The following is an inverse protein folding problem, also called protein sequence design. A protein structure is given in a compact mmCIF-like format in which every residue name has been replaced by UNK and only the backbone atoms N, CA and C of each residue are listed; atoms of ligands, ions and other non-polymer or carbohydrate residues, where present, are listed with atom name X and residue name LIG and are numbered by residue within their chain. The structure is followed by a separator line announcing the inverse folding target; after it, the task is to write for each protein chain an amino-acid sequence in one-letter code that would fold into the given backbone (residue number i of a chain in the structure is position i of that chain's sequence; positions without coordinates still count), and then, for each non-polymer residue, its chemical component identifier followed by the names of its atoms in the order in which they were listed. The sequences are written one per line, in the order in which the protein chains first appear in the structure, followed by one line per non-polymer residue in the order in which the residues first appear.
data_IF_784491549074
#
_entry.id   IF_784491549074
#
_cell.length_a   1.000
_cell.length_b   1.000
_cell.length_c   1.000
_cell.angle_alpha   90.00
_cell.angle_beta   90.00
_cell.angle_gamma   90.00
#
_symmetry.space_group_name_H-M   'P 1'
#
loop_
_entity.id
_entity.type
_entity.pdbx_description
1 polymer ?
#
# COMPACT_ATOMS: atom_id res chain seq x y z
N UNK A 1 20.36 -14.91 -38.58
CA UNK A 1 20.79 -13.58 -38.08
C UNK A 1 21.48 -13.52 -36.99
N UNK A 2 22.79 -13.88 -36.88
CA UNK A 2 23.39 -14.17 -35.17
C UNK A 2 23.50 -12.73 -34.62
N UNK A 3 22.39 -12.41 -33.28
CA UNK A 3 22.73 -11.23 -32.73
C UNK A 3 23.82 -11.04 -31.78
N UNK A 4 24.97 -10.26 -32.12
CA UNK A 4 25.99 -9.96 -30.80
C UNK A 4 25.31 -8.76 -30.26
N UNK A 5 25.98 -8.85 -29.12
CA UNK A 5 25.62 -6.89 -28.12
C UNK A 5 26.27 -6.32 -28.85
N UNK A 6 25.83 -5.11 -29.12
CA UNK A 6 26.91 -3.96 -29.12
C UNK A 6 27.99 -3.59 -28.39
N UNK A 7 29.10 -3.14 -28.75
CA UNK A 7 30.08 -2.65 -27.97
C UNK A 7 29.99 -1.22 -27.69
N UNK A 8 30.30 -1.25 -26.25
CA UNK A 8 30.29 0.23 -25.67
C UNK A 8 30.33 1.29 -26.26
N UNK A 9 31.88 1.12 -27.69
CA UNK A 9 31.69 2.25 -28.62
C UNK A 9 30.87 2.17 -29.48
N UNK A 10 30.50 1.24 -29.88
CA UNK A 10 29.07 1.53 -30.89
C UNK A 10 27.83 1.72 -30.00
N UNK A 11 27.79 1.77 -28.65
CA UNK A 11 26.88 2.68 -28.01
C UNK A 11 27.17 3.83 -27.67
N UNK A 12 28.60 4.69 -27.92
CA UNK A 12 29.03 5.69 -27.62
C UNK A 12 28.81 6.46 -28.84
N UNK A 13 29.10 5.64 -29.90
CA UNK A 13 28.90 6.62 -31.45
C UNK A 13 27.49 6.69 -31.46
N UNK A 14 26.37 6.00 -31.33
CA UNK A 14 24.84 5.82 -31.41
C UNK A 14 24.29 6.92 -30.25
N UNK A 15 24.97 7.05 -29.21
CA UNK A 15 24.83 8.75 -28.24
C UNK A 15 25.22 9.60 -28.82
N UNK A 16 26.51 9.98 -29.67
CA UNK A 16 26.49 11.37 -30.46
C UNK A 16 26.01 11.60 -31.16
N UNK A 17 26.02 11.16 -32.22
CA UNK A 17 25.11 10.81 -33.52
C UNK A 17 23.33 11.26 -33.13
N UNK A 18 22.78 11.01 -31.98
CA UNK A 18 21.27 11.27 -31.18
C UNK A 18 21.86 12.76 -30.65
N UNK A 19 23.20 13.35 -30.06
CA UNK A 19 23.44 14.45 -29.56
C UNK A 19 23.07 15.45 -30.49
N UNK A 20 23.95 15.26 -31.29
CA UNK A 20 24.66 16.41 -32.72
C UNK A 20 22.78 16.63 -33.38
N UNK A 21 21.89 16.30 -32.78
CA UNK A 21 20.52 16.52 -33.96
C UNK A 21 19.41 17.54 -33.15
N UNK A 22 19.85 18.14 -32.06
CA UNK A 22 19.17 19.11 -31.49
C UNK A 22 19.13 20.32 -31.57
N UNK A 23 18.39 21.14 -32.43
CA UNK A 23 18.27 22.63 -32.94
C UNK A 23 17.87 23.52 -31.87
N UNK A 24 18.35 24.54 -31.43
CA UNK A 24 17.74 25.39 -30.41
C UNK A 24 16.57 26.22 -31.02
N UNK A 25 15.51 26.38 -30.43
CA UNK A 25 14.34 26.95 -30.27
C UNK A 25 13.85 28.23 -31.11
N UNK A 26 13.20 28.16 -32.05
CA UNK A 26 12.53 29.09 -32.11
C UNK A 26 10.62 29.50 -32.07
N UNK A 27 10.99 31.03 -31.49
CA UNK A 27 9.32 31.20 -30.71
C UNK A 27 7.92 30.79 -31.44
N UNK A 28 7.31 30.41 -30.18
CA UNK A 28 6.01 31.28 -30.07
C UNK A 28 5.01 30.25 -30.82
N UNK A 29 4.73 28.97 -30.55
CA UNK A 29 3.03 28.34 -30.42
C UNK A 29 3.20 27.03 -30.51
N UNK A 30 2.14 26.41 -29.72
CA UNK A 30 1.73 24.76 -29.53
C UNK A 30 2.35 23.80 -29.49
N UNK A 31 2.70 23.04 -28.02
CA UNK A 31 3.18 22.29 -27.42
C UNK A 31 2.52 20.80 -28.14
N UNK A 32 3.51 20.25 -28.99
CA UNK A 32 3.63 19.06 -29.42
C UNK A 32 4.72 18.44 -28.67
N UNK A 33 4.22 17.46 -28.20
CA UNK A 33 5.12 16.11 -27.67
C UNK A 33 6.06 15.04 -28.82
N UNK A 34 7.33 15.45 -29.08
CA UNK A 34 7.39 14.67 -30.36
C UNK A 34 8.15 13.38 -30.20
N UNK A 35 7.61 12.93 -28.60
CA UNK A 35 7.23 11.63 -28.47
C UNK A 35 6.58 10.47 -28.53
N UNK A 36 5.32 11.08 -29.00
CA UNK A 36 4.31 10.49 -29.46
C UNK A 36 3.30 10.89 -30.52
N UNK A 37 3.38 11.95 -30.75
CA UNK A 37 2.64 13.04 -31.65
C UNK A 37 0.96 13.14 -31.59
N UNK A 38 0.98 13.00 -30.41
CA UNK A 38 -0.82 13.30 -30.04
C UNK A 38 -0.96 15.12 -30.07
N UNK A 39 -2.01 15.44 -30.74
CA UNK A 39 -2.37 16.78 -30.63
C UNK A 39 -3.01 16.96 -29.02
N UNK A 40 -3.37 18.39 -28.62
CA UNK A 40 -3.81 18.56 -27.41
C UNK A 40 -5.32 18.50 -27.09
N UNK A 41 -5.74 18.50 -28.48
CA UNK A 41 -7.60 17.88 -28.40
C UNK A 41 -7.85 17.19 -28.12
N UNK A 42 -7.44 15.67 -28.04
CA UNK A 42 -8.22 14.65 -27.62
C UNK A 42 -7.95 13.87 -26.09
N UNK A 43 -8.93 14.03 -25.50
CA UNK A 43 -9.76 13.67 -24.06
C UNK A 43 -8.78 13.54 -23.14
N UNK A 44 -9.94 13.31 -21.91
CA UNK A 44 -9.15 13.11 -20.24
C UNK A 44 -8.44 11.96 -20.43
N UNK A 45 -7.98 10.61 -21.13
CA UNK A 45 -7.41 9.72 -20.83
C UNK A 45 -5.60 10.33 -20.42
N UNK A 46 -5.51 11.28 -21.25
CA UNK A 46 -3.66 11.29 -20.95
C UNK A 46 -3.56 12.14 -19.93
N UNK A 47 -4.07 12.72 -19.12
CA UNK A 47 -3.50 13.46 -17.83
C UNK A 47 -2.89 13.35 -17.04
N UNK A 48 -2.86 11.79 -16.93
CA UNK A 48 -1.57 11.28 -16.14
C UNK A 48 -0.32 11.14 -17.20
N UNK A 49 -0.13 10.90 -17.55
CA UNK A 49 1.14 10.76 -18.83
C UNK A 49 1.95 12.32 -18.31
N UNK A 50 1.09 13.42 -18.95
CA UNK A 50 1.87 14.87 -17.95
C UNK A 50 1.88 15.32 -16.80
N UNK A 51 1.55 13.81 -16.18
CA UNK A 51 1.28 14.69 -14.56
C UNK A 51 2.72 13.66 -14.02
N UNK A 52 3.02 12.75 -14.36
CA UNK A 52 4.40 11.87 -14.27
C UNK A 52 5.50 12.94 -15.04
N UNK A 53 5.74 13.56 -15.73
CA UNK A 53 6.52 14.28 -16.48
C UNK A 53 7.24 15.79 -15.79
N UNK A 54 6.25 16.16 -15.12
CA UNK A 54 6.32 17.16 -14.02
C UNK A 54 7.03 16.88 -13.04
N UNK A 55 6.73 16.03 -12.11
CA UNK A 55 7.35 15.15 -11.21
C UNK A 55 8.92 15.32 -11.25
N UNK A 56 9.18 14.95 -12.33
CA UNK A 56 10.54 14.52 -12.67
C UNK A 56 11.62 15.64 -12.65
N UNK A 57 11.06 16.93 -13.51
CA UNK A 57 11.76 18.11 -12.42
C UNK A 57 11.29 18.92 -11.47
N UNK A 58 10.96 18.41 -10.35
CA UNK A 58 10.63 18.85 -9.01
C UNK A 58 12.01 18.21 -7.65
N UNK A 59 12.39 16.51 -8.73
CA UNK A 59 13.60 16.04 -7.84
C UNK A 59 14.73 16.48 -8.28
N UNK A 60 15.25 17.44 -9.23
CA UNK A 60 16.71 18.23 -9.46
C UNK A 60 17.06 19.20 -8.48
N UNK A 61 16.05 19.80 -7.77
CA UNK A 61 16.15 21.10 -6.88
C UNK A 61 16.71 20.55 -5.72
N UNK A 62 16.75 19.75 -5.28
CA UNK A 62 17.09 19.84 -3.46
C UNK A 62 17.29 18.88 -3.12
N UNK A 63 18.99 18.62 -3.57
CA UNK A 63 19.69 17.23 -2.28
C UNK A 63 21.26 18.46 -2.74
N UNK A 64 20.65 18.87 -1.33
CA UNK A 64 22.50 19.35 -0.36
C UNK A 64 22.57 18.90 0.76
N UNK A 65 23.81 18.08 0.86
CA UNK A 65 23.61 17.46 2.64
C UNK A 65 24.22 18.42 3.39
N UNK A 66 23.91 18.59 4.44
CA UNK A 66 24.52 19.13 5.73
C UNK A 66 25.53 18.21 6.27
N UNK A 67 26.69 18.65 6.32
CA UNK A 67 28.05 17.72 7.30
C UNK A 67 27.71 18.06 8.61
N UNK A 68 28.05 16.91 9.57
CA UNK A 68 27.70 16.54 11.03
C UNK A 68 29.06 15.79 11.32
N UNK A 69 29.53 16.81 12.48
CA UNK A 69 30.68 16.09 13.16
C UNK A 69 29.79 15.45 14.77
N UNK A 70 31.17 14.40 15.07
CA UNK A 70 30.83 13.55 16.14
C UNK A 70 31.21 14.12 17.24
N UNK A 71 30.71 13.66 18.01
CA UNK A 71 31.10 14.15 19.66
C UNK A 71 30.79 13.28 19.98
N UNK A 72 32.16 12.18 21.42
CA UNK A 72 32.40 11.38 22.05
C UNK A 72 31.45 11.24 23.31
N UNK A 73 31.41 9.69 23.92
CA UNK A 73 30.56 9.91 24.77
C UNK A 73 31.54 9.61 25.95
N UNK A 74 31.03 9.84 27.16
CA UNK A 74 31.71 9.40 28.30
C UNK A 74 30.67 8.72 29.28
N UNK A 75 31.09 7.83 29.17
CA UNK A 75 30.33 6.41 30.61
C UNK A 75 30.50 7.03 32.30
N UNK A 76 30.32 6.34 33.27
CA UNK A 76 30.00 5.44 34.21
C UNK A 76 29.59 4.54 34.20
N UNK A 77 29.55 3.09 34.78
CA UNK A 77 28.98 2.35 35.60
C UNK A 77 28.56 2.26 36.58
N UNK A 78 27.41 1.65 37.28
CA UNK A 78 27.00 1.14 38.65
C UNK A 78 26.45 0.07 38.34
N UNK A 79 27.32 -0.93 38.15
CA UNK A 79 26.36 -2.50 39.01
C UNK A 79 25.88 -2.34 39.80
N UNK A 80 24.20 -2.84 40.43
CA UNK A 80 23.25 -3.31 41.36
C UNK A 80 22.77 -4.44 41.10
N UNK A 81 22.91 -5.36 41.93
CA UNK A 81 22.53 -7.57 42.26
C UNK A 81 20.87 -6.91 42.39
N UNK A 82 20.26 -8.00 41.21
CA UNK A 82 18.59 -8.04 41.55
C UNK A 82 18.73 -9.11 41.91
N UNK A 83 18.31 -9.68 43.27
CA UNK A 83 17.32 -10.37 43.70
C UNK A 83 16.31 -11.54 42.92
N UNK A 84 16.76 -13.08 43.24
CA UNK A 84 15.63 -13.51 42.13
C UNK A 84 13.84 -13.34 42.73
N UNK A 85 13.68 -13.11 41.49
CA UNK A 85 11.62 -13.04 41.62
C UNK A 85 11.04 -14.28 40.56
N UNK A 86 10.11 -14.59 41.41
CA UNK A 86 9.34 -15.73 40.81
C UNK A 86 8.89 -15.59 39.38
N UNK A 87 7.90 -17.00 38.97
CA UNK A 87 7.81 -16.54 37.81
C UNK A 87 6.44 -15.68 37.77
N UNK A 88 6.48 -14.38 36.80
CA UNK A 88 5.16 -13.57 36.42
C UNK A 88 4.52 -14.16 35.20
N UNK A 89 3.30 -14.32 35.87
CA UNK A 89 2.58 -14.65 35.50
C UNK A 89 2.31 -14.15 33.61
N UNK A 90 2.43 -14.99 32.86
CA UNK A 90 1.60 -14.13 31.49
C UNK A 90 0.59 -12.84 31.66
N UNK A 91 0.71 -11.79 31.63
CA UNK A 91 -0.10 -10.82 31.60
C UNK A 91 -0.81 -10.85 30.15
N UNK A 92 -2.26 -10.98 30.33
CA UNK A 92 -2.79 -10.79 29.00
C UNK A 92 -2.95 -9.79 28.50
N UNK A 93 -1.53 -9.51 27.56
CA UNK A 93 -1.30 -8.16 27.11
C UNK A 93 -2.83 -7.81 26.40
N UNK A 94 -3.25 -6.84 26.18
CA UNK A 94 -4.10 -6.14 25.13
C UNK A 94 -4.24 -6.42 24.11
N UNK A 95 -4.69 -6.38 22.76
CA UNK A 95 -4.39 -6.72 21.76
C UNK A 95 -3.78 -5.89 20.89
N UNK A 96 -4.15 -4.55 21.46
CA UNK A 96 -3.61 -3.06 20.85
C UNK A 96 -2.04 -3.46 21.07
N UNK A 97 -1.52 -3.27 22.40
CA UNK A 97 -0.03 -3.72 22.85
C UNK A 97 0.24 -4.99 21.95
N UNK A 98 -0.13 -6.19 21.75
CA UNK A 98 0.33 -7.14 20.81
C UNK A 98 0.44 -6.39 19.34
N UNK A 99 -0.53 -6.03 19.22
CA UNK A 99 -0.06 -5.23 18.02
C UNK A 99 1.11 -4.07 17.86
N UNK A 100 0.91 -3.41 18.44
CA UNK A 100 2.69 -2.24 18.98
C UNK A 100 3.58 -3.27 18.86
N UNK A 101 4.13 -4.13 19.60
CA UNK A 101 5.18 -5.09 19.76
C UNK A 101 5.79 -5.73 18.28
N UNK A 102 4.23 -6.25 17.86
CA UNK A 102 4.88 -7.42 16.41
C UNK A 102 4.88 -6.55 15.19
N UNK A 103 4.76 -4.80 15.70
CA UNK A 103 5.00 -3.61 14.51
C UNK A 103 6.43 -3.35 14.84
N UNK A 104 6.98 -2.59 15.95
CA UNK A 104 8.30 -2.56 16.27
C UNK A 104 9.26 -3.53 15.79
N UNK A 105 9.04 -4.75 16.00
CA UNK A 105 9.86 -5.98 14.88
C UNK A 105 10.03 -6.04 13.06
N UNK A 106 9.29 -5.44 12.77
CA UNK A 106 8.66 -5.27 10.94
C UNK A 106 9.03 -3.97 10.35
N UNK A 107 9.60 -3.19 11.25
CA UNK A 107 10.42 -1.54 10.66
C UNK A 107 11.46 -1.34 11.05
N UNK A 108 12.20 -1.03 10.23
CA UNK A 108 13.44 -1.21 10.02
C UNK A 108 13.79 0.67 11.53
N UNK A 109 15.74 0.89 11.26
CA UNK A 109 15.99 1.73 11.76
C UNK A 109 16.16 3.06 11.19
N UNK A 110 15.49 3.25 9.87
CA UNK A 110 15.29 4.45 9.17
C UNK A 110 14.52 5.35 9.33
N UNK A 111 15.04 6.67 9.57
CA UNK A 111 14.36 8.02 10.18
C UNK A 111 12.87 7.92 10.15
N UNK A 112 12.22 7.65 8.82
CA UNK A 112 10.90 7.67 8.52
C UNK A 112 10.09 6.25 9.62
N UNK A 113 10.91 5.32 9.55
CA UNK A 113 10.56 4.11 10.48
C UNK A 113 10.48 4.59 12.07
N UNK A 114 11.42 5.08 12.58
CA UNK A 114 11.76 5.36 13.97
C UNK A 114 10.76 6.48 14.27
N UNK A 115 10.11 8.19 13.38
CA UNK A 115 8.96 9.00 13.64
C UNK A 115 7.59 8.08 13.62
N UNK A 116 7.42 7.06 12.39
CA UNK A 116 6.23 6.31 12.88
C UNK A 116 6.17 5.58 13.87
N UNK A 117 6.87 4.50 14.37
CA UNK A 117 7.00 4.18 15.81
C UNK A 117 6.72 4.95 16.69
N UNK A 118 7.38 6.26 16.75
CA UNK A 118 6.58 7.28 17.92
C UNK A 118 5.55 7.68 17.40
N UNK A 119 5.24 8.31 16.52
CA UNK A 119 3.42 8.43 16.09
C UNK A 119 2.97 7.06 16.53
N UNK A 120 3.09 5.95 16.71
CA UNK A 120 2.70 5.00 16.63
C UNK A 120 2.13 4.32 18.44
N UNK A 121 3.41 4.78 18.70
CA UNK A 121 3.48 4.65 20.45
C UNK A 121 2.65 5.00 21.44
N UNK A 122 2.64 7.07 20.69
CA UNK A 122 1.69 8.31 20.90
C UNK A 122 0.22 8.21 21.09
N UNK A 123 -0.16 7.53 20.61
CA UNK A 123 -1.35 7.19 20.12
C UNK A 123 -2.26 5.76 21.16
N UNK A 124 -3.48 5.82 21.37
CA UNK A 124 -4.18 5.06 21.93
C UNK A 124 -5.15 4.58 20.93
N UNK A 125 -5.46 3.18 20.48
CA UNK A 125 -5.48 2.78 19.26
C UNK A 125 -7.02 1.79 19.87
N UNK A 126 -7.90 1.90 19.43
CA UNK A 126 -8.87 0.72 19.56
C UNK A 126 -8.76 -0.05 18.27
N UNK A 127 -9.42 -1.61 18.59
CA UNK A 127 -9.54 -2.94 17.75
C UNK A 127 -11.12 -2.80 17.54
N UNK A 128 -11.12 -3.86 16.49
CA UNK A 128 -12.90 -3.94 16.09
C UNK A 128 -13.20 -4.82 16.74
N UNK A 129 -12.47 -5.23 18.12
CA UNK A 129 -12.93 -6.50 19.54
C UNK A 129 -12.97 -5.30 20.51
N UNK A 130 -12.34 -4.12 20.65
CA UNK A 130 -11.76 -3.33 21.58
C UNK A 130 -12.46 -1.81 21.16
N UNK A 131 -13.20 -1.20 20.60
CA UNK A 131 -13.49 -0.06 20.57
C UNK A 131 -14.00 0.65 21.94
N UNK A 132 -12.90 2.22 21.96
CA UNK A 132 -14.13 2.45 23.14
C UNK A 132 -14.69 3.64 22.81
N UNK A 133 -15.40 4.14 23.46
CA UNK A 133 -17.03 4.88 23.39
C UNK A 133 -16.96 6.02 22.35
N UNK A 134 -15.79 6.82 22.68
CA UNK A 134 -15.60 7.50 21.94
C UNK A 134 -15.28 7.37 20.51
N UNK A 135 -14.46 6.25 19.83
CA UNK A 135 -14.34 5.71 18.62
C UNK A 135 -15.80 5.25 18.33
N UNK A 136 -16.05 4.64 18.61
CA UNK A 136 -17.38 4.00 18.37
C UNK A 136 -18.62 5.08 18.03
N UNK A 137 -18.35 6.29 18.68
CA UNK A 137 -18.97 7.68 18.60
C UNK A 137 -18.72 8.15 16.93
N UNK A 138 -17.46 8.67 16.84
CA UNK A 138 -16.91 9.20 15.74
C UNK A 138 -17.46 8.16 14.27
N UNK A 139 -17.34 6.45 15.03
CA UNK A 139 -17.74 5.65 13.41
C UNK A 139 -19.38 5.52 13.21
N UNK A 140 -20.40 5.95 14.34
CA UNK A 140 -21.05 5.75 14.31
C UNK A 140 -21.88 7.21 13.28
N UNK A 141 -21.10 8.33 13.51
CA UNK A 141 -21.44 9.48 12.78
C UNK A 141 -21.22 9.59 11.76
N UNK A 142 -20.15 9.25 11.03
CA UNK A 142 -19.18 8.93 9.87
C UNK A 142 -20.19 7.63 8.70
N UNK A 143 -20.22 6.63 9.65
CA UNK A 143 -20.20 5.57 8.61
C UNK A 143 -21.49 4.79 9.02
N UNK A 144 -22.17 3.87 8.42
CA UNK A 144 -23.34 3.43 8.70
C UNK A 144 -23.14 1.80 9.26
N UNK A 145 -22.04 1.15 9.38
CA UNK A 145 -21.42 -0.31 9.88
C UNK A 145 -20.01 0.68 10.00
N UNK A 146 -19.03 -0.47 10.67
CA UNK A 146 -17.76 -0.76 10.86
C UNK A 146 -17.43 -1.44 9.98
N UNK A 147 -15.64 -1.50 10.15
CA UNK A 147 -15.51 -2.48 8.87
C UNK A 147 -15.33 -4.21 9.88
N UNK A 148 -15.65 -5.12 9.51
CA UNK A 148 -15.57 -6.41 9.69
C UNK A 148 -14.30 -7.48 9.23
N UNK A 149 -14.60 -8.34 10.18
CA UNK A 149 -13.14 -9.87 10.22
C UNK A 149 -14.19 -10.72 9.50
N UNK A 150 -14.14 -11.39 9.05
CA UNK A 150 -14.46 -12.75 8.09
C UNK A 150 -13.80 -13.64 7.73
N UNK A 151 -13.86 -14.76 8.36
CA UNK A 151 -13.33 -16.25 8.07
C UNK A 151 -12.88 -15.98 6.65
N UNK A 152 -11.80 -16.34 6.17
CA UNK A 152 -11.40 -16.16 4.98
C UNK A 152 -11.83 -17.59 4.19
N UNK A 153 -12.15 -18.18 4.83
CA UNK A 153 -13.07 -19.64 4.21
C UNK A 153 -13.97 -19.31 3.46
N UNK A 154 -15.24 -18.41 3.93
CA UNK A 154 -16.22 -17.89 3.64
C UNK A 154 -16.23 -17.17 2.23
N UNK A 155 -14.78 -16.53 2.08
CA UNK A 155 -14.01 -15.71 1.17
C UNK A 155 -13.67 -16.45 -0.53
N UNK A 156 -13.83 -17.49 -0.17
CA UNK A 156 -13.41 -18.31 -0.96
C UNK A 156 -13.78 -20.04 -1.37
N UNK A 157 -14.56 -20.29 -1.77
CA UNK A 157 -15.15 -21.66 -2.01
C UNK A 157 -15.02 -22.21 -3.06
N UNK A 158 -14.08 -23.68 -2.57
CA UNK A 158 -14.21 -24.39 -1.66
C UNK A 158 -13.36 -24.29 -0.44
N UNK A 159 -12.33 -23.76 -0.60
CA UNK A 159 -11.05 -23.15 0.11
C UNK A 159 -10.31 -22.10 -0.39
N UNK A 160 -9.28 -21.56 0.36
CA UNK A 160 -8.51 -20.50 -0.48
C UNK A 160 -7.34 -20.92 -0.88
N UNK A 161 -6.92 -20.15 -1.96
CA UNK A 161 -5.86 -20.83 -2.52
C UNK A 161 -4.60 -20.76 -2.03
N UNK A 162 -3.87 -21.88 -2.37
CA UNK A 162 -2.15 -22.11 -2.06
C UNK A 162 -1.55 -20.86 -2.18
N UNK A 163 -0.64 -20.05 -1.08
CA UNK A 163 0.74 -19.42 -1.36
C UNK A 163 1.28 -19.57 -2.73
N UNK A 164 1.41 -20.77 -3.22
CA UNK A 164 2.25 -21.56 -4.34
C UNK A 164 1.40 -21.05 -5.62
N UNK A 165 0.52 -21.28 -6.09
CA UNK A 165 -0.43 -21.46 -7.00
C UNK A 165 -0.19 -19.83 -7.32
N UNK A 166 -0.53 -18.55 -6.41
CA UNK A 166 -1.13 -17.58 -6.05
C UNK A 166 0.59 -16.85 -7.12
N UNK A 167 1.52 -17.14 -6.29
CA UNK A 167 2.72 -17.03 -6.77
C UNK A 167 3.07 -17.15 -8.22
N UNK A 168 3.22 -18.45 -8.32
CA UNK A 168 3.32 -19.11 -9.99
C UNK A 168 2.26 -17.85 -10.75
N UNK A 169 0.73 -18.24 -10.36
CA UNK A 169 0.15 -16.76 -11.37
C UNK A 169 0.27 -15.21 -11.80
N UNK A 170 1.25 -15.15 -10.60
CA UNK A 170 1.68 -13.58 -10.19
C UNK A 170 3.25 -13.49 -11.21
N UNK A 171 3.99 -14.95 -10.75
CA UNK A 171 5.32 -14.77 -11.46
C UNK A 171 4.52 -14.71 -13.21
N UNK A 172 4.18 -15.57 -13.28
CA UNK A 172 3.64 -15.71 -15.03
C UNK A 172 3.38 -14.67 -15.56
N UNK A 173 2.38 -13.83 -15.17
CA UNK A 173 2.15 -12.09 -14.94
C UNK A 173 2.69 -11.28 -15.57
N UNK A 174 3.84 -11.56 -14.45
CA UNK A 174 4.78 -10.42 -14.39
C UNK A 174 6.47 -10.72 -15.65
N UNK A 175 6.46 -12.32 -16.08
CA UNK A 175 7.46 -12.63 -16.75
C UNK A 175 6.91 -12.56 -18.62
N UNK A 176 5.42 -12.46 -18.91
CA UNK A 176 4.63 -12.05 -19.80
C UNK A 176 4.75 -10.84 -19.98
N UNK A 177 5.26 -9.89 -19.16
CA UNK A 177 5.25 -8.24 -19.76
C UNK A 177 4.03 -7.71 -19.48
N UNK A 178 2.77 -7.90 -19.04
CA UNK A 178 1.56 -7.49 -18.90
C UNK A 178 2.06 -6.02 -17.91
N UNK A 179 1.24 -4.96 -18.77
CA UNK A 179 1.20 -3.74 -18.12
C UNK A 179 0.00 -3.53 -17.29
N UNK A 180 -0.57 -4.21 -16.77
CA UNK A 180 -1.76 -3.86 -16.01
C UNK A 180 -1.87 -3.56 -14.61
N UNK A 181 -0.62 -4.19 -13.81
CA UNK A 181 -0.68 -3.76 -12.62
C UNK A 181 0.46 -2.42 -12.50
N UNK A 182 0.39 -2.26 -11.03
CA UNK A 182 1.46 -1.42 -10.95
C UNK A 182 2.65 -1.85 -10.17
N UNK A 183 3.97 -1.27 -10.46
CA UNK A 183 5.32 -1.49 -10.03
C UNK A 183 5.82 -0.38 -9.29
N UNK A 184 6.56 -0.53 -7.99
CA UNK A 184 7.23 0.46 -6.97
C UNK A 184 8.79 0.08 -7.41
N UNK A 185 9.37 0.70 -7.31
CA UNK A 185 11.12 0.15 -7.20
C UNK A 185 11.72 1.71 -6.48
N UNK A 186 12.11 1.23 -5.58
CA UNK A 186 12.67 2.37 -4.65
C UNK A 186 13.70 3.17 -5.15
N UNK A 187 14.19 3.26 -6.87
CA UNK A 187 15.37 4.02 -7.25
C UNK A 187 15.63 3.69 -8.55
N UNK A 188 15.42 2.49 -9.10
CA UNK A 188 15.88 2.53 -10.15
C UNK A 188 14.61 2.46 -11.58
N UNK A 189 15.24 3.78 -12.40
CA UNK A 189 14.90 3.19 -13.71
C UNK A 189 15.28 2.86 -15.01
N UNK A 190 14.67 1.69 -15.16
CA UNK A 190 15.54 0.82 -16.58
C UNK A 190 14.34 -0.12 -16.65
N UNK A 191 14.29 -0.35 -18.26
CA UNK A 191 13.56 -1.07 -19.00
C UNK A 191 13.42 -2.68 -18.68
N UNK A 192 13.74 -3.21 -17.63
CA UNK A 192 13.76 -4.74 -17.44
C UNK A 192 13.18 -4.81 -15.90
N UNK A 193 12.09 -3.86 -14.95
CA UNK A 193 12.30 -3.70 -14.20
C UNK A 193 11.43 -4.61 -13.26
N UNK A 194 10.32 -5.17 -13.75
CA UNK A 194 9.52 -6.08 -13.35
C UNK A 194 9.61 -7.61 -12.83
N UNK A 195 10.39 -8.04 -14.04
CA UNK A 195 11.45 -9.45 -13.46
C UNK A 195 12.58 -9.08 -12.43
N UNK A 196 13.07 -7.80 -12.24
CA UNK A 196 13.79 -7.43 -10.94
C UNK A 196 13.03 -7.66 -9.60
N UNK A 197 12.28 -6.63 -9.94
CA UNK A 197 11.51 -6.45 -8.78
C UNK A 197 10.31 -7.72 -8.08
N UNK A 198 9.80 -8.35 -9.40
CA UNK A 198 9.78 -9.96 -8.47
C UNK A 198 11.04 -11.17 -8.14
N UNK A 199 12.11 -10.84 -8.36
CA UNK A 199 13.09 -11.82 -8.31
C UNK A 199 13.53 -11.04 -7.12
N UNK A 200 13.62 -10.02 -6.56
CA UNK A 200 13.81 -9.19 -4.80
C UNK A 200 12.61 -9.45 -4.10
N UNK A 201 11.35 -10.09 -4.84
CA UNK A 201 10.37 -9.85 -3.81
C UNK A 201 10.01 -11.56 -3.51
N UNK A 202 10.87 -12.78 -4.34
CA UNK A 202 10.88 -13.78 -4.48
C UNK A 202 12.17 -14.43 -3.56
N UNK A 203 12.72 -13.53 -2.94
CA UNK A 203 14.07 -12.93 -2.03
C UNK A 203 14.13 -11.43 -1.59
N UNK A 204 13.49 -11.83 -0.62
CA UNK A 204 13.15 -10.25 -0.27
C UNK A 204 14.30 -9.63 0.77
N UNK A 205 15.06 -8.45 0.16
CA UNK A 205 15.87 -7.65 0.77
C UNK A 205 14.75 -7.32 1.99
N UNK A 206 15.44 -7.25 3.11
CA UNK A 206 14.74 -6.37 4.39
C UNK A 206 15.45 -5.00 4.44
N UNK A 207 16.45 -5.17 3.81
CA UNK A 207 17.56 -3.51 3.73
C UNK A 207 16.92 -2.71 2.44
N UNK A 208 15.93 -3.26 1.75
CA UNK A 208 14.89 -2.61 0.97
C UNK A 208 13.72 -3.06 0.33
N UNK A 209 12.94 -2.61 1.38
CA UNK A 209 11.93 -3.02 1.20
C UNK A 209 10.74 -1.83 0.51
N UNK A 210 11.12 -0.90 -0.19
CA UNK A 210 10.61 0.29 -1.20
C UNK A 210 10.33 -0.73 -2.88
N UNK A 211 10.54 -1.94 -2.96
CA UNK A 211 10.46 -2.86 -4.05
C UNK A 211 8.86 -3.33 -3.96
N UNK A 212 7.55 -3.51 -4.68
CA UNK A 212 6.51 -4.05 -4.61
C UNK A 212 5.99 -3.88 -5.84
N UNK A 213 4.56 -4.97 -6.09
CA UNK A 213 3.54 -5.12 -6.86
C UNK A 213 2.13 -4.65 -6.57
N UNK A 214 1.75 -3.92 -6.89
CA UNK A 214 0.30 -3.98 -6.52
C UNK A 214 -0.77 -4.00 -7.83
N UNK A 215 -2.17 -4.45 -7.85
CA UNK A 215 -3.31 -4.12 -8.80
C UNK A 215 -2.75 -5.41 -9.47
N UNK A 216 -2.24 -6.50 -8.99
CA UNK A 216 -1.94 -7.73 -10.19
C UNK A 216 -3.19 -8.24 -10.83
N UNK A 217 -3.89 -8.19 -11.84
CA UNK A 217 -5.53 -9.21 -12.28
C UNK A 217 -4.92 -10.30 -12.41
N UNK A 218 -6.01 -11.34 -11.27
CA UNK A 218 -5.57 -12.53 -10.92
C UNK A 218 -6.80 -13.32 -12.08
N UNK A 219 -6.98 -13.18 -13.34
CA UNK A 219 -7.75 -14.35 -13.85
C UNK A 219 -7.52 -15.81 -14.02
N UNK A 220 -7.99 -16.46 -12.94
CA UNK A 220 -7.87 -17.78 -13.64
C UNK A 220 -9.07 -18.81 -13.17
N UNK A 221 -9.23 -20.29 -14.04
CA UNK A 221 -9.91 -20.92 -14.39
C UNK A 221 -9.44 -22.29 -12.67
N UNK A 222 -8.26 -22.06 -12.38
CA UNK A 222 -6.86 -22.91 -11.71
C UNK A 222 -7.43 -22.84 -10.13
N UNK A 223 -8.05 -21.44 -10.09
CA UNK A 223 -8.02 -21.25 -8.46
C UNK A 223 -9.41 -20.49 -8.49
N UNK A 224 -10.06 -20.59 -7.08
CA UNK A 224 -11.50 -20.45 -6.92
C UNK A 224 -11.29 -19.02 -7.01
N UNK A 225 -12.23 -18.19 -7.08
CA UNK A 225 -12.53 -16.32 -6.81
C UNK A 225 -12.95 -16.23 -5.57
N UNK A 226 -12.38 -15.03 -5.35
CA UNK A 226 -12.89 -13.77 -4.18
C UNK A 226 -14.31 -14.22 -4.67
N UNK A 227 -14.84 -14.50 -3.38
CA UNK A 227 -16.75 -14.11 -3.33
C UNK A 227 -16.49 -13.13 -1.91
N UNK A 228 -18.05 -12.47 -2.16
CA UNK A 228 -18.39 -11.77 -0.74
C UNK A 228 -19.54 -12.87 0.24
N UNK A 229 -18.77 -12.96 1.25
CA UNK A 229 -19.28 -13.92 2.23
C UNK A 229 -20.70 -13.54 2.31
N UNK A 230 -21.75 -14.85 2.43
CA UNK A 230 -23.29 -14.73 2.49
C UNK A 230 -23.86 -13.73 3.57
N UNK A 231 -22.93 -13.78 4.70
CA UNK A 231 -23.22 -12.98 6.33
C UNK A 231 -23.37 -11.23 5.73
N UNK A 232 -22.55 -10.69 5.09
CA UNK A 232 -22.37 -9.80 4.37
C UNK A 232 -22.99 -9.26 3.19
N UNK A 233 -24.03 -10.02 2.42
CA UNK A 233 -24.94 -9.84 1.15
C UNK A 233 -25.94 -8.51 1.61
N UNK A 234 -26.81 -9.58 2.89
CA UNK A 234 -27.93 -8.87 3.35
C UNK A 234 -27.48 -7.19 3.27
N UNK A 235 -26.79 -6.60 3.42
CA UNK A 235 -26.38 -5.11 3.60
C UNK A 235 -25.45 -4.80 2.15
N UNK A 236 -24.52 -5.68 1.88
CA UNK A 236 -23.17 -5.64 0.91
C UNK A 236 -23.69 -6.14 -0.61
N UNK A 237 -24.98 -6.78 -1.03
CA UNK A 237 -25.08 -7.33 -2.51
C UNK A 237 -24.00 -6.76 -3.40
N UNK A 238 -23.69 -7.25 -4.04
CA UNK A 238 -22.96 -6.25 -5.33
C UNK A 238 -24.09 -6.08 -6.37
N UNK A 239 -24.00 -5.12 -6.85
CA UNK A 239 -25.05 -4.60 -7.94
C UNK A 239 -24.80 -5.29 -9.47
N UNK A 240 -25.41 -5.64 -10.03
CA UNK A 240 -25.48 -6.68 -10.72
C UNK A 240 -24.23 -6.02 -12.05
N UNK A 241 -23.78 -5.00 -12.35
CA UNK A 241 -23.02 -4.32 -13.00
C UNK A 241 -21.23 -5.24 -12.59
N UNK A 242 -21.33 -5.74 -11.42
CA UNK A 242 -19.99 -6.13 -10.52
C UNK A 242 -20.45 -7.53 -10.17
N UNK A 243 -21.27 -8.19 -10.74
CA UNK A 243 -21.50 -9.91 -10.28
C UNK A 243 -20.67 -10.85 -10.10
N UNK A 244 -19.20 -9.84 -10.96
CA UNK A 244 -17.86 -10.83 -10.73
C UNK A 244 -16.74 -9.39 -10.78
N UNK A 245 -16.40 -9.52 -9.55
CA UNK A 245 -15.51 -8.20 -9.17
C UNK A 245 -13.99 -9.01 -9.76
N UNK A 246 -13.40 -7.93 -10.36
CA UNK A 246 -11.77 -8.47 -10.61
C UNK A 246 -11.23 -8.46 -9.12
N UNK A 247 -10.62 -10.13 -9.31
CA UNK A 247 -9.72 -10.25 -8.28
C UNK A 247 -8.08 -9.84 -8.51
N UNK A 248 -7.98 -8.70 -7.52
CA UNK A 248 -6.27 -7.98 -7.96
C UNK A 248 -5.71 -8.60 -6.50
N UNK A 249 -4.13 -8.62 -6.78
CA UNK A 249 -3.28 -8.80 -6.11
C UNK A 249 -2.34 -7.90 -5.67
N UNK A 250 -1.60 -8.21 -4.37
CA UNK A 250 -0.49 -7.33 -4.19
C UNK A 250 0.34 -8.17 -3.62
N UNK A 251 1.71 -8.34 -3.87
CA UNK A 251 3.03 -8.61 -3.21
C UNK A 251 3.46 -7.53 -2.70
N UNK A 252 4.01 -7.98 -1.55
CA UNK A 252 4.86 -6.90 -0.59
C UNK A 252 5.89 -7.79 0.31
N UNK A 253 6.94 -7.16 0.31
CA UNK A 253 7.59 -7.45 1.32
C UNK A 253 7.40 -6.85 2.72
N UNK A 254 8.12 -7.57 3.96
CA UNK A 254 7.79 -6.81 5.31
C UNK A 254 8.50 -5.50 5.01
N UNK A 255 7.88 -4.78 6.00
CA UNK A 255 8.35 -3.25 5.75
C UNK A 255 7.95 -2.50 4.77
N UNK A 256 6.87 -3.08 3.79
CA UNK A 256 5.53 -2.13 2.91
C UNK A 256 5.00 -1.15 3.86
N UNK A 257 4.83 0.25 4.03
CA UNK A 257 3.85 1.21 3.93
C UNK A 257 3.09 1.09 3.09
N UNK A 258 1.51 1.30 2.76
CA UNK A 258 0.81 1.66 2.18
C UNK A 258 -0.06 2.93 2.94
N UNK A 259 0.20 4.38 2.00
CA UNK A 259 -0.04 5.42 2.50
C UNK A 259 -1.67 5.58 2.82
N UNK A 260 -2.26 5.95 4.00
CA UNK A 260 -3.66 6.28 3.77
C UNK A 260 -4.57 6.66 2.75
N UNK A 261 -5.67 5.90 2.18
CA UNK A 261 -6.40 6.01 0.84
C UNK A 261 -7.75 5.84 1.05
N UNK A 262 -8.86 5.68 -0.09
CA UNK A 262 -9.95 6.09 -0.18
C UNK A 262 -9.78 4.80 -1.43
N UNK A 263 -10.51 3.22 -1.59
CA UNK A 263 -10.91 3.10 -2.33
C UNK A 263 -11.34 3.15 -3.49
N UNK A 264 -11.90 4.26 -3.71
CA UNK A 264 -12.98 5.32 -4.26
C UNK A 264 -14.66 4.80 -3.51
N UNK A 265 -15.54 5.52 -4.50
CA UNK A 265 -17.36 5.03 -3.74
C UNK A 265 -17.17 3.07 -4.18
N UNK A 266 -16.25 2.52 -3.57
CA UNK A 266 -16.81 1.19 -4.13
C UNK A 266 -16.08 0.13 -2.05
N UNK A 267 -16.61 -0.45 -1.77
CA UNK A 267 -16.40 -1.41 -0.63
C UNK A 267 -15.34 -2.56 -1.19
N UNK A 268 -14.64 -2.88 -0.49
CA UNK A 268 -13.48 -3.46 -0.72
C UNK A 268 -13.60 -5.14 0.51
N UNK A 269 -13.15 -5.92 -0.11
CA UNK A 269 -13.14 -6.88 0.53
C UNK A 269 -11.30 -7.75 0.50
N UNK A 270 -10.29 -7.96 1.61
CA UNK A 270 -9.31 -8.02 1.48
C UNK A 270 -8.99 -9.35 2.39
N UNK A 271 -7.81 -10.45 1.98
CA UNK A 271 -7.41 -11.41 2.24
C UNK A 271 -6.21 -11.75 2.57
N UNK A 272 -5.16 -12.19 3.00
CA UNK A 272 -3.94 -12.46 2.79
C UNK A 272 -3.45 -14.06 2.69
N UNK A 273 -2.65 -14.54 1.99
CA UNK A 273 -2.36 -16.31 1.58
C UNK A 273 -1.14 -16.12 2.12
N UNK A 274 -0.98 -17.42 2.73
CA UNK A 274 0.23 -17.82 2.90
C UNK A 274 1.00 -17.46 4.69
N UNK A 275 1.81 -16.93 4.45
CA UNK A 275 2.44 -16.68 5.88
C UNK A 275 2.26 -15.03 6.05
N UNK A 276 1.92 -14.18 5.18
CA UNK A 276 1.44 -12.99 4.66
C UNK A 276 0.44 -12.35 6.24
N UNK A 277 0.99 -11.17 7.18
CA UNK A 277 0.47 -10.67 7.83
C UNK A 277 0.43 -9.13 7.40
N UNK A 278 -0.34 -8.53 7.62
CA UNK A 278 -0.80 -6.99 7.44
C UNK A 278 -1.71 -6.03 8.61
N UNK A 279 -0.90 -5.30 8.99
CA UNK A 279 -1.22 -4.38 9.99
C UNK A 279 -2.50 -3.31 9.21
N UNK A 280 -3.40 -3.45 9.39
CA UNK A 280 -4.39 -2.19 8.75
C UNK A 280 -4.90 -1.07 10.15
N UNK A 281 -4.92 -0.21 9.18
CA UNK A 281 -5.33 0.95 10.16
C UNK A 281 -6.21 2.07 9.16
N UNK A 282 -7.81 1.95 9.76
CA UNK A 282 -8.79 2.24 9.17
C UNK A 282 -9.38 3.68 10.31
N UNK A 283 -9.76 4.59 9.47
CA UNK A 283 -10.62 6.04 10.38
C UNK A 283 -11.71 5.90 9.72
N UNK A 284 -12.67 6.85 10.13
CA UNK A 284 -14.04 7.01 9.68
C UNK A 284 -13.84 7.89 8.25
N UNK A 285 -14.82 7.96 7.16
CA UNK A 285 -14.39 9.45 6.50
C UNK A 285 -15.44 10.40 6.64
N UNK A 286 -15.16 10.96 8.07
CA UNK A 286 -15.77 12.24 8.58
C UNK A 286 -15.66 13.21 8.06
N UNK A 287 -15.92 14.31 7.82
CA UNK A 287 -15.71 15.64 6.60
C UNK A 287 -14.28 15.63 7.16
N UNK A 288 -13.90 16.04 8.59
CA UNK A 288 -12.66 16.24 9.40
C UNK A 288 -11.83 15.77 8.71
N UNK A 289 -12.00 13.95 9.21
CA UNK A 289 -10.47 13.10 8.49
C UNK A 289 -10.56 13.18 6.69
N UNK A 290 -11.69 13.40 5.84
CA UNK A 290 -11.55 13.35 4.68
C UNK A 290 -10.85 14.80 4.05
N UNK A 291 -11.04 15.90 4.92
CA UNK A 291 -10.24 17.46 4.28
C UNK A 291 -8.63 17.12 4.65
N UNK A 292 -8.30 16.51 6.06
CA UNK A 292 -6.75 16.10 6.23
C UNK A 292 -6.34 14.90 5.67
N UNK A 293 -7.11 14.22 5.17
CA UNK A 293 -6.61 13.28 3.88
C UNK A 293 -6.36 14.09 2.72
N UNK A 294 -7.10 14.91 2.50
CA UNK A 294 -6.56 15.62 1.00
C UNK A 294 -5.58 16.47 1.34
N UNK A 295 -5.56 17.34 2.16
CA UNK A 295 -4.25 18.16 2.81
C UNK A 295 -2.88 17.05 2.75
N UNK A 296 -3.35 16.03 3.09
CA UNK A 296 -1.77 15.37 3.43
C UNK A 296 -1.37 13.98 2.75
N UNK A 297 -2.37 13.37 1.96
CA UNK A 297 -2.03 12.32 1.42
C UNK A 297 -1.03 12.44 -0.15
N UNK A 298 -0.68 13.61 -0.14
CA UNK A 298 0.85 13.52 -1.19
C UNK A 298 1.61 14.18 -0.83
N UNK A 299 2.28 13.69 1.13
CA UNK A 299 3.54 14.47 1.85
C UNK A 299 3.78 12.81 1.62
N UNK A 300 5.51 13.48 2.16
CA UNK A 300 6.45 11.68 2.22
C UNK A 300 6.03 11.50 4.00
N UNK A 301 5.32 12.55 4.33
CA UNK A 301 4.87 11.81 5.58
C UNK A 301 3.64 11.33 5.83
N UNK A 302 2.32 11.82 4.96
CA UNK A 302 1.03 10.95 5.15
C UNK A 302 0.66 10.26 5.45
N UNK A 303 1.67 9.36 6.29
CA UNK A 303 1.19 8.05 7.14
C UNK A 303 1.05 8.42 8.30
N UNK A 304 2.09 8.95 8.93
CA UNK A 304 2.80 10.16 10.27
C UNK A 304 1.65 11.07 10.84
N UNK A 305 1.18 11.80 9.67
CA UNK A 305 0.09 12.70 9.82
C UNK A 305 -1.12 12.04 9.82
N UNK A 306 -1.54 11.17 9.50
CA UNK A 306 -2.65 10.31 9.46
C UNK A 306 -3.24 9.80 11.14
N UNK A 307 -1.72 9.03 11.08
CA UNK A 307 -2.10 8.57 12.51
C UNK A 307 -1.95 9.92 13.40
N UNK A 308 -1.24 10.95 13.85
CA UNK A 308 -1.28 11.95 13.89
C UNK A 308 -2.52 12.66 14.62
N UNK A 309 -2.99 13.48 13.53
CA UNK A 309 -4.19 14.17 13.11
C UNK A 309 -5.60 13.73 12.76
N UNK A 310 -5.59 12.52 12.17
CA UNK A 310 -7.14 11.97 11.90
C UNK A 310 -8.00 11.03 13.56
N UNK A 311 -9.19 11.24 13.09
CA UNK A 311 -9.69 10.58 14.82
C UNK A 311 -10.34 9.13 14.13
N UNK A 312 -10.71 8.17 15.52
CA UNK A 312 -11.64 7.75 14.91
C UNK A 312 -10.55 5.92 14.78
N UNK A 313 -9.26 5.81 15.22
CA UNK A 313 -8.55 5.08 14.31
C UNK A 313 -9.14 3.64 14.86
N UNK A 314 -8.95 2.38 14.10
CA UNK A 314 -9.37 1.15 14.21
C UNK A 314 -7.95 0.49 14.06
N UNK A 315 -7.29 -0.09 14.54
CA UNK A 315 -5.74 -0.95 14.42
C UNK A 315 -6.17 -2.00 14.56
N UNK A 316 -6.08 -2.91 13.08
CA UNK A 316 -6.69 -4.19 12.82
C UNK A 316 -5.78 -5.11 12.28
N UNK A 317 -5.29 -6.68 12.52
CA UNK A 317 -4.19 -7.21 12.13
C UNK A 317 -4.45 -8.53 11.23
N UNK A 318 -4.74 -8.62 9.97
CA UNK A 318 -4.88 -9.41 9.47
C UNK A 318 -3.65 -10.83 8.80
N UNK A 319 -4.34 -12.38 8.89
CA UNK A 319 -3.70 -13.47 8.61
C UNK A 319 -4.05 -13.96 7.81
N UNK A 320 -3.71 -15.02 7.75
CA UNK A 320 -4.57 -16.12 6.59
C UNK A 320 -5.59 -17.25 7.16
N UNK A 321 -6.04 -16.79 8.46
CA UNK A 321 -7.04 -17.29 9.31
C UNK A 321 -8.29 -16.19 8.60
N UNK A 322 -8.20 -14.83 8.47
CA UNK A 322 -8.72 -13.85 8.62
C UNK A 322 -9.01 -13.14 6.78
N UNK A 323 -10.21 -12.65 6.99
CA UNK A 323 -10.40 -11.71 5.81
C UNK A 323 -10.83 -10.14 6.38
N UNK A 324 -10.98 -9.26 5.74
CA UNK A 324 -10.94 -7.50 5.97
C UNK A 324 -12.06 -7.38 4.71
N UNK A 325 -13.14 -7.23 5.38
CA UNK A 325 -14.48 -6.20 5.05
C UNK A 325 -14.14 -4.62 5.51
N UNK A 326 -13.84 -3.91 4.27
CA UNK A 326 -14.25 -2.37 4.46
C UNK A 326 -15.02 -1.75 3.70
N UNK A 327 -16.53 -1.57 4.34
CA UNK A 327 -17.47 -0.79 3.65
C UNK A 327 -16.74 0.47 3.04
N UNK A 328 -17.53 0.91 2.15
CA UNK A 328 -16.72 2.09 1.04
C UNK A 328 -17.11 3.48 1.78
N UNK A 329 -15.85 4.28 1.71
CA UNK A 329 -15.37 6.03 2.52
C UNK A 329 -14.39 5.70 3.61
N UNK A 330 -14.11 4.59 3.84
CA UNK A 330 -13.25 4.06 5.11
C UNK A 330 -11.68 4.56 4.47
N UNK A 331 -11.46 5.56 5.44
CA UNK A 331 -9.99 5.77 4.76
C UNK A 331 -9.26 4.24 5.48
N UNK A 332 -7.99 4.31 4.78
CA UNK A 332 -6.92 3.14 5.54
C UNK A 332 -5.73 2.89 4.68
N UNK A 333 -4.83 2.91 5.74
CA UNK A 333 -3.16 2.58 5.53
C UNK A 333 -3.04 1.25 6.11
N UNK A 334 -2.40 0.85 5.45
CA UNK A 334 -1.90 -0.70 5.79
C UNK A 334 0.07 -0.83 5.87
N UNK A 335 0.39 -1.38 6.99
CA UNK A 335 1.82 -1.93 7.07
C UNK A 335 2.23 -3.26 6.76
N UNK A 336 2.96 -3.93 5.87
CA UNK A 336 2.92 -5.08 5.99
C UNK A 336 3.79 -5.56 7.09
N UNK A 337 3.53 -6.52 7.85
CA UNK A 337 4.26 -6.86 9.08
C UNK A 337 5.19 -8.20 8.72
N UNK A 338 4.72 -9.15 7.66
CA UNK A 338 4.90 -10.35 7.47
C UNK A 338 4.62 -9.84 5.97
N UNK A 339 5.49 -10.26 5.30
CA UNK A 339 5.79 -10.52 3.49
C UNK A 339 4.90 -11.62 2.81
N UNK A 340 4.41 -10.96 1.82
CA UNK A 340 3.75 -12.18 0.83
C UNK A 340 2.32 -11.68 0.33
N UNK A 341 1.51 -12.19 -0.26
CA UNK A 341 0.36 -11.40 -0.74
C UNK A 341 -0.83 -11.44 -0.16
N UNK A 342 -1.45 -10.25 -0.75
CA UNK A 342 -2.77 -9.91 -0.17
C UNK A 342 -3.48 -9.93 -1.62
N UNK A 343 -4.55 -10.43 -1.40
CA UNK A 343 -6.00 -10.77 -2.36
C UNK A 343 -6.87 -9.88 -2.30
N UNK A 344 -7.53 -9.13 -3.07
CA UNK A 344 -8.83 -8.74 -2.58
C UNK A 344 -9.59 -8.06 -3.86
N UNK A 345 -10.92 -8.24 -3.76
CA UNK A 345 -11.79 -7.62 -4.14
C UNK A 345 -12.49 -6.08 -4.20
N UNK A 346 -12.69 -5.70 -4.92
CA UNK A 346 -13.49 -3.92 -4.82
C UNK A 346 -14.76 -4.10 -5.64
N UNK A 347 -16.13 -3.83 -4.67
CA UNK A 347 -17.46 -4.22 -5.23
C UNK A 347 -17.92 -2.59 -4.93
N UNK A 348 -19.20 -2.48 -5.55
CA UNK A 348 -20.41 -1.36 -5.23
C UNK A 348 -21.54 -1.94 -4.74
N UNK A 349 -22.15 -1.73 -3.90
CA UNK A 349 -23.43 -2.17 -3.25
C UNK A 349 -24.47 -0.82 -2.69
N UNK A 350 -25.30 -1.00 -1.91
CA UNK A 350 -26.61 -0.05 -2.00
C UNK A 350 -26.02 0.72 -1.00
N UNK A 351 -25.38 -0.02 0.36
CA UNK A 351 -24.84 0.27 1.48
C UNK A 351 -23.32 1.36 1.59
N UNK A 352 -22.59 0.79 0.19
CA UNK A 352 -21.52 1.49 0.10
C UNK A 352 -21.67 2.48 -0.72
N UNK A 353 -22.75 2.91 -1.86
CA UNK A 353 -23.06 4.28 -1.93
C UNK A 353 -23.61 5.31 -1.43
N UNK A 354 -24.18 4.61 -0.13
CA UNK A 354 -24.47 5.60 0.92
C UNK A 354 -23.05 5.86 1.89
N UNK A 355 -22.78 5.25 2.29
CA UNK A 355 -21.41 5.23 2.77
C UNK A 355 -20.33 5.93 2.23
N UNK A 356 -20.51 5.91 0.92
CA UNK A 356 -19.62 6.81 -0.32
C UNK A 356 -20.26 8.57 -0.19
N UNK A 357 -21.45 8.61 -0.45
CA UNK A 357 -21.93 10.01 -0.16
C UNK A 357 -21.65 10.64 1.27
N UNK A 358 -22.00 9.96 2.10
CA UNK A 358 -21.26 10.53 3.62
C UNK A 358 -20.12 10.96 3.23
N UNK A 359 -19.11 10.10 3.29
CA UNK A 359 -17.76 10.92 2.90
C UNK A 359 -17.51 11.75 1.56
N UNK A 360 -18.00 12.21 0.63
CA UNK A 360 -18.16 12.92 -0.04
C UNK A 360 -18.92 14.15 -0.20
N UNK A 361 -20.17 13.99 0.05
CA UNK A 361 -21.39 14.80 -0.02
C UNK A 361 -21.37 16.02 1.06
N UNK A 362 -20.16 15.59 2.20
CA UNK A 362 -20.39 16.76 3.02
C UNK A 362 -18.97 17.76 3.02
#
# INVERSE_FOLDING_TARGET
METRPLTTEEIAKLKAECYSKVDKPVNGSEFTCRRCNIPSSWSNRNRHALQSCRNLEWKKSTYRRPNIIPRTSTDPSGEMERTSSAPLAESVLNESEIILRDLEKSLDNTWLHQNLKEAIQKQSWSTLNGLTDECAAQWADAHINLPQIVPVIECFQPKPPGAETIFQLIFEKVRLGATDYSMFDGGVSDVDQAGATYMLMAYPDISKPQSFLMNIPIKSTVIPQMIIPERLLPKYQPTRKESRPLMLANLTPRGVIVDPHLDGSRDSLIAVIGSSKKLTFMWPGSTSNIQLLRETERTETAFIDALTHLTGCIAQTIDASSALWMPAGIIHGVITEEGGVLIGINTQSICGYIGAIRAFAR
#
